data_IF_818131001557
#
_entry.id   IF_818131001557
#
_cell.length_a   1.000
_cell.length_b   1.000
_cell.length_c   1.000
_cell.angle_alpha   90.00
_cell.angle_beta   90.00
_cell.angle_gamma   90.00
#
_symmetry.space_group_name_H-M   'P 1'
#
loop_
_entity.id
_entity.type
_entity.pdbx_description
1 polymer ?
#
# COMPACT_ATOMS: atom_id res chain seq x y z
N UNK A 1 -4.85 24.33 11.43
CA UNK A 1 -4.92 25.37 12.34
C UNK A 1 -6.45 25.32 12.36
N UNK A 2 -7.28 26.22 12.21
CA UNK A 2 -9.02 26.23 12.04
C UNK A 2 -8.68 25.90 10.56
N UNK A 3 -9.92 25.32 9.99
CA UNK A 3 -10.41 25.28 8.97
C UNK A 3 -11.81 25.97 8.41
N UNK A 4 -11.20 26.62 6.49
CA UNK A 4 -12.14 27.19 6.76
C UNK A 4 -13.05 26.42 5.48
N UNK A 5 -14.02 26.57 4.99
CA UNK A 5 -15.09 26.45 3.70
C UNK A 5 -15.15 27.53 3.38
N UNK A 6 -14.76 28.52 1.91
CA UNK A 6 -15.45 29.29 1.49
C UNK A 6 -16.03 29.17 0.67
N UNK A 7 -17.10 30.12 0.05
CA UNK A 7 -18.41 29.70 -0.60
C UNK A 7 -18.33 31.04 -1.83
N UNK A 8 -18.19 30.61 -3.03
CA UNK A 8 -18.45 31.71 -4.24
C UNK A 8 -19.64 31.13 -4.94
N UNK A 9 -21.11 32.43 -4.44
CA UNK A 9 -22.25 31.70 -5.50
C UNK A 9 -22.10 32.82 -6.32
N UNK A 10 -22.79 32.96 -7.43
CA UNK A 10 -22.91 33.90 -8.03
C UNK A 10 -22.03 34.25 -9.68
N UNK A 11 -21.26 33.09 -9.90
CA UNK A 11 -20.74 33.25 -10.75
C UNK A 11 -20.23 33.50 -11.90
N UNK A 12 -21.73 33.72 -12.04
CA UNK A 12 -22.01 33.72 -13.97
C UNK A 12 -21.12 32.66 -14.61
N UNK A 13 -20.82 32.50 -15.70
CA UNK A 13 -20.55 31.94 -17.16
C UNK A 13 -19.30 31.45 -16.89
N UNK A 14 -19.19 31.04 -15.76
CA UNK A 14 -17.00 30.40 -15.07
C UNK A 14 -17.08 29.00 -15.40
N UNK A 15 -16.43 28.26 -16.07
CA UNK A 15 -15.71 27.10 -16.40
C UNK A 15 -14.94 26.16 -15.34
N UNK A 16 -15.77 25.40 -14.91
CA UNK A 16 -14.57 24.38 -14.30
C UNK A 16 -12.91 24.60 -14.16
N UNK A 17 -11.98 24.83 -15.57
CA UNK A 17 -11.38 25.25 -15.33
C UNK A 17 -10.51 26.98 -15.11
N UNK A 18 -11.76 27.18 -15.34
CA UNK A 18 -11.76 29.00 -14.69
C UNK A 18 -11.31 28.62 -12.98
N UNK A 19 -12.09 28.03 -12.33
CA UNK A 19 -11.94 27.95 -10.88
C UNK A 19 -10.53 27.06 -11.09
N UNK A 20 -10.22 26.21 -11.39
CA UNK A 20 -8.95 25.62 -11.27
C UNK A 20 -7.41 25.98 -11.54
N UNK A 21 -8.02 26.91 -12.31
CA UNK A 21 -6.71 28.50 -12.92
C UNK A 21 -6.98 29.35 -11.69
N UNK A 22 -8.02 29.92 -10.85
CA UNK A 22 -8.10 30.87 -9.99
C UNK A 22 -7.33 29.71 -8.44
N UNK A 23 -7.54 28.57 -8.12
CA UNK A 23 -7.04 27.92 -6.81
C UNK A 23 -5.57 27.53 -7.12
N UNK A 24 -4.96 27.39 -8.68
CA UNK A 24 -3.79 27.25 -8.71
C UNK A 24 -2.75 28.73 -8.37
N UNK A 25 -3.62 29.49 -8.45
CA UNK A 25 -2.98 31.06 -8.24
C UNK A 25 -3.08 31.50 -6.96
N UNK A 26 -4.00 31.07 -5.80
CA UNK A 26 -4.16 30.97 -4.55
C UNK A 26 -3.22 30.05 -4.38
N UNK A 27 -2.68 28.58 -4.56
CA UNK A 27 -1.71 27.78 -4.31
C UNK A 27 0.01 28.14 -4.47
N UNK A 28 -0.09 29.24 -5.18
CA UNK A 28 1.37 29.86 -5.51
C UNK A 28 1.61 30.81 -4.69
N UNK A 29 0.52 31.71 -4.01
CA UNK A 29 0.93 32.47 -2.74
C UNK A 29 0.88 32.37 -1.21
N UNK A 30 -0.08 31.17 -1.00
CA UNK A 30 -0.29 31.01 0.31
C UNK A 30 0.33 30.78 1.60
N UNK A 31 1.56 30.63 0.87
CA UNK A 31 2.68 30.43 2.03
C UNK A 31 2.94 32.05 2.49
N UNK A 32 3.28 32.87 1.73
CA UNK A 32 3.40 34.10 2.00
C UNK A 32 2.18 34.50 3.26
N UNK A 33 1.22 33.89 3.39
CA UNK A 33 0.31 34.02 4.22
C UNK A 33 0.05 33.33 5.23
N UNK A 34 0.67 32.05 5.40
CA UNK A 34 0.40 31.12 6.01
C UNK A 34 -0.56 29.93 6.32
N UNK A 35 -1.30 29.92 4.57
CA UNK A 35 -2.31 29.75 4.66
C UNK A 35 -2.19 28.30 3.67
N UNK A 36 -2.78 27.25 3.80
CA UNK A 36 -2.82 25.93 2.94
C UNK A 36 -4.32 25.82 2.46
N UNK A 37 -4.25 25.68 0.85
CA UNK A 37 -5.60 25.50 0.20
C UNK A 37 -5.80 24.18 0.38
N UNK A 38 -6.70 22.96 0.23
CA UNK A 38 -6.69 21.67 0.72
C UNK A 38 -7.40 20.98 -0.66
N UNK A 39 -8.60 21.65 -1.08
CA UNK A 39 -9.21 21.37 -2.26
C UNK A 39 -10.40 22.51 -2.71
N UNK A 40 -10.60 22.26 -4.15
CA UNK A 40 -11.75 22.81 -4.02
C UNK A 40 -13.21 22.28 -5.54
N UNK A 41 -14.13 22.55 -5.31
CA UNK A 41 -15.11 21.61 -6.16
C UNK A 41 -15.84 23.08 -6.67
N UNK A 42 -16.43 22.61 -7.67
CA UNK A 42 -17.26 23.70 -8.90
C UNK A 42 -18.86 22.96 -9.18
N UNK A 43 -19.49 23.49 -8.74
CA UNK A 43 -21.08 22.74 -8.92
C UNK A 43 -21.62 23.81 -10.35
N UNK A 44 -21.14 23.33 -11.11
CA UNK A 44 -21.61 24.09 -13.05
C UNK A 44 -22.69 24.53 -13.16
N UNK A 45 -23.69 23.15 -12.77
CA UNK A 45 -24.99 23.78 -12.78
C UNK A 45 -25.61 25.46 -11.94
N UNK A 46 -25.44 25.34 -10.92
CA UNK A 46 -25.83 26.72 -10.13
C UNK A 46 -24.50 27.90 -10.23
N UNK A 47 -23.11 27.62 -10.66
CA UNK A 47 -22.53 28.37 -10.56
C UNK A 47 -21.70 28.49 -9.10
N UNK A 48 -21.42 27.93 -8.69
CA UNK A 48 -21.19 27.91 -7.35
C UNK A 48 -19.65 27.36 -7.34
N UNK A 49 -18.50 28.14 -6.24
CA UNK A 49 -17.31 27.25 -6.21
C UNK A 49 -17.29 27.35 -4.43
N UNK A 50 -16.35 26.27 -4.19
CA UNK A 50 -16.26 25.91 -2.66
C UNK A 50 -14.59 25.75 -2.67
N UNK A 51 -13.62 26.10 -1.75
CA UNK A 51 -12.51 25.85 -1.57
C UNK A 51 -12.72 25.45 -0.02
N UNK A 52 -12.10 24.89 0.88
CA UNK A 52 -11.06 24.13 1.74
C UNK A 52 -9.67 24.30 1.84
N UNK A 53 -9.72 25.02 3.32
CA UNK A 53 -8.65 26.40 3.21
C UNK A 53 -8.05 25.83 5.07
N UNK A 54 -7.11 25.51 5.21
CA UNK A 54 -6.62 25.14 6.92
C UNK A 54 -5.40 26.67 6.69
N UNK A 55 -6.28 27.77 7.55
CA UNK A 55 -5.81 28.96 7.71
C UNK A 55 -5.87 29.41 9.59
N UNK A 56 -5.01 30.42 9.28
CA UNK A 56 -4.58 31.04 10.50
C UNK A 56 -5.13 31.52 10.97
N UNK A 57 -6.86 32.76 10.20
CA UNK A 57 -7.57 33.46 9.89
C UNK A 57 -8.43 33.28 8.77
N UNK A 58 -9.51 33.35 9.37
CA UNK A 58 -10.51 33.71 7.74
C UNK A 58 -10.05 34.84 7.18
N UNK A 59 -9.20 35.61 7.77
CA UNK A 59 -8.96 37.28 7.09
C UNK A 59 -7.79 36.68 5.86
N UNK A 60 -6.83 35.84 6.37
CA UNK A 60 -5.46 35.49 6.22
C UNK A 60 -5.81 34.42 4.51
N UNK A 61 -6.76 33.68 4.62
CA UNK A 61 -7.49 33.12 3.50
C UNK A 61 -7.80 33.83 2.79
N UNK A 62 -8.93 35.18 3.02
CA UNK A 62 -9.61 35.74 2.00
C UNK A 62 -8.23 36.87 1.62
N UNK A 63 -7.20 37.25 2.35
CA UNK A 63 -5.82 38.04 1.85
C UNK A 63 -5.36 37.15 1.00
N UNK A 64 -5.68 35.84 0.77
CA UNK A 64 -4.92 35.49 -0.45
C UNK A 64 -5.27 35.31 -1.74
N UNK A 65 -7.08 34.98 -1.63
CA UNK A 65 -7.82 35.08 -3.05
C UNK A 65 -7.60 36.88 -3.29
N UNK A 66 -7.80 37.67 -2.64
CA UNK A 66 -7.40 39.15 -3.19
C UNK A 66 -6.49 39.40 -3.36
N UNK A 67 -5.42 38.85 -3.07
CA UNK A 67 -3.48 38.76 -3.95
C UNK A 67 -3.36 38.15 -5.50
N UNK A 68 -4.08 37.03 -5.14
CA UNK A 68 -3.86 36.39 -6.59
C UNK A 68 -4.76 36.43 -7.12
N UNK A 69 -5.95 36.85 -7.39
CA UNK A 69 -7.18 36.58 -8.40
C UNK A 69 -8.20 37.69 -8.12
N UNK A 70 -8.63 38.52 -6.96
CA UNK A 70 -9.28 39.19 -6.70
C UNK A 70 -11.08 38.82 -6.58
N UNK A 71 -10.53 37.87 -6.32
CA UNK A 71 -12.23 37.33 -6.09
C UNK A 71 -12.62 36.96 -4.78
N UNK A 72 -12.78 36.88 -3.89
CA UNK A 72 -13.50 37.10 -2.26
C UNK A 72 -14.27 35.97 -2.49
N UNK A 73 -14.70 35.53 -1.31
CA UNK A 73 -15.70 34.66 -1.16
C UNK A 73 -16.70 35.75 -0.82
N UNK A 74 -17.95 35.02 -0.88
CA UNK A 74 -19.34 35.72 -0.35
C UNK A 74 -19.80 35.26 0.70
N UNK A 75 -19.09 33.95 1.48
CA UNK A 75 -19.22 33.21 2.82
C UNK A 75 -17.98 32.70 2.80
N UNK A 76 -17.70 32.23 4.34
CA UNK A 76 -16.47 31.59 4.94
C UNK A 76 -17.12 31.25 6.04
N UNK A 77 -17.21 29.98 5.85
CA UNK A 77 -17.78 29.28 7.33
C UNK A 77 -16.63 28.46 7.83
N UNK A 78 -16.38 28.47 9.73
CA UNK A 78 -15.27 27.64 10.14
C UNK A 78 -16.44 26.04 10.00
N UNK A 79 -15.41 25.39 9.66
CA UNK A 79 -15.58 24.25 9.95
C UNK A 79 -14.68 22.92 10.75
N UNK A 80 -15.69 22.42 11.41
CA UNK A 80 -14.74 21.55 11.76
C UNK A 80 -14.28 20.30 11.90
N UNK A 81 -12.97 19.93 12.14
CA UNK A 81 -11.78 19.02 11.69
C UNK A 81 -12.41 17.45 11.56
N UNK A 82 -13.20 17.45 12.42
CA UNK A 82 -13.99 15.52 12.76
C UNK A 82 -14.24 15.77 11.85
N UNK A 83 -15.57 16.30 11.50
CA UNK A 83 -16.28 16.81 10.43
C UNK A 83 -15.63 16.24 8.72
N UNK A 84 -15.10 17.07 8.90
CA UNK A 84 -13.73 17.32 7.18
C UNK A 84 -13.13 15.86 7.10
N UNK A 85 -12.81 15.06 8.19
CA UNK A 85 -12.31 13.61 8.19
C UNK A 85 -13.15 12.77 8.06
N UNK A 86 -14.21 12.99 8.02
CA UNK A 86 -15.22 12.16 7.87
C UNK A 86 -16.09 11.94 6.16
N UNK A 87 -15.68 12.97 5.60
CA UNK A 87 -15.95 13.12 3.90
C UNK A 87 -14.89 13.09 3.43
N UNK A 88 -13.76 13.50 3.91
CA UNK A 88 -12.69 14.04 2.91
C UNK A 88 -11.58 12.49 3.23
N UNK A 89 -11.69 11.79 4.15
CA UNK A 89 -10.55 10.88 4.77
C UNK A 89 -9.43 11.77 5.32
N UNK A 90 -8.17 11.08 5.50
CA UNK A 90 -7.00 12.07 5.91
C UNK A 90 -6.39 12.10 5.39
N UNK A 91 -7.00 13.72 5.19
CA UNK A 91 -6.90 15.19 4.44
C UNK A 91 -5.47 16.06 5.12
N UNK A 92 -5.62 15.67 6.49
CA UNK A 92 -4.17 16.58 7.24
C UNK A 92 -2.93 15.66 6.84
N UNK A 93 -2.78 15.01 5.80
CA UNK A 93 -1.47 13.26 5.75
C UNK A 93 -1.05 14.23 4.46
N UNK A 94 -1.56 15.34 3.52
CA UNK A 94 -0.93 15.98 2.24
C UNK A 94 -0.28 17.24 2.50
N UNK A 95 0.56 17.30 3.41
CA UNK A 95 1.85 18.44 3.50
C UNK A 95 2.60 18.05 2.34
N UNK A 96 3.11 18.80 1.45
CA UNK A 96 4.09 18.27 -0.41
C UNK A 96 5.10 17.79 0.66
N UNK A 97 5.59 16.36 -0.16
CA UNK A 97 6.85 15.86 -0.05
C UNK A 97 7.25 14.54 0.58
N UNK A 98 6.75 14.02 1.89
CA UNK A 98 6.83 13.01 2.19
C UNK A 98 5.75 12.03 2.76
N UNK A 99 5.36 11.25 2.15
CA UNK A 99 4.43 10.03 2.41
C UNK A 99 4.56 9.90 4.03
N UNK A 100 3.48 9.19 4.50
CA UNK A 100 3.12 8.89 5.91
C UNK A 100 2.48 7.61 6.19
N UNK A 101 3.19 6.51 7.15
CA UNK A 101 2.22 5.78 7.97
C UNK A 101 0.96 6.38 8.53
N UNK A 102 -0.63 5.33 8.67
CA UNK A 102 -1.02 6.20 9.46
C UNK A 102 -0.77 6.30 11.10
N UNK A 103 0.65 5.35 11.48
CA UNK A 103 0.98 6.17 12.32
C UNK A 103 2.21 7.71 12.84
N UNK A 104 1.94 8.29 11.44
CA UNK A 104 2.68 9.74 11.54
C UNK A 104 4.04 9.42 11.20
N UNK A 105 4.81 8.14 11.04
CA UNK A 105 6.11 7.93 10.88
C UNK A 105 6.37 8.03 9.28
N UNK A 106 7.27 8.29 8.96
CA UNK A 106 7.75 8.61 7.47
C UNK A 106 7.57 7.51 6.65
N UNK A 107 6.76 7.13 5.46
CA UNK A 107 6.76 5.74 4.19
C UNK A 107 7.66 6.53 3.51
N UNK A 108 8.49 5.47 3.52
CA UNK A 108 9.95 5.85 2.29
C UNK A 108 9.61 4.81 0.40
N UNK A 109 8.10 5.02 0.53
CA UNK A 109 7.79 4.13 -0.96
C UNK A 109 8.49 2.43 -0.85
N UNK A 110 9.47 2.41 -0.19
CA UNK A 110 9.78 0.97 0.02
C UNK A 110 8.45 -0.16 0.80
N UNK A 111 8.47 -1.13 -0.55
CA UNK A 111 7.52 -2.07 -0.09
C UNK A 111 8.65 -3.34 -0.03
N UNK A 112 8.15 -4.49 0.96
CA UNK A 112 8.61 -5.81 1.02
C UNK A 112 7.16 -6.47 0.41
N UNK A 113 7.28 -6.93 -0.33
CA UNK A 113 5.98 -7.66 -1.23
C UNK A 113 6.67 -9.39 -1.19
N UNK A 114 5.35 -9.88 -0.77
CA UNK A 114 4.92 -11.26 -0.41
C UNK A 114 4.15 -12.28 -1.53
N UNK A 115 4.63 -13.17 -2.13
CA UNK A 115 3.18 -13.91 -2.51
C UNK A 115 3.47 -15.75 -1.73
N UNK A 116 2.16 -16.02 -1.69
CA UNK A 116 1.95 -17.65 -1.14
C UNK A 116 1.42 -18.32 -2.31
N UNK A 117 1.74 -19.54 -2.29
CA UNK A 117 1.14 -20.25 -3.72
C UNK A 117 0.95 -21.84 -3.14
N UNK A 118 -0.27 -22.63 -2.74
CA UNK A 118 -0.28 -23.78 -1.82
C UNK A 118 -0.40 -24.68 -3.21
N UNK A 119 0.54 -25.78 -2.61
CA UNK A 119 0.88 -26.50 -3.13
C UNK A 119 -0.40 -27.65 -3.46
N UNK A 120 -0.28 -28.27 -4.54
CA UNK A 120 -1.02 -29.23 -4.60
C UNK A 120 -2.89 -29.37 -4.83
N UNK A 121 -2.79 -28.15 -4.77
CA UNK A 121 -4.45 -27.57 -4.76
C UNK A 121 -5.72 -28.23 -5.65
N UNK A 122 -4.79 -27.95 -6.73
CA UNK A 122 -5.74 -28.53 -8.14
C UNK A 122 -5.47 -30.34 -8.21
N UNK A 123 -4.60 -30.79 -7.61
CA UNK A 123 -4.37 -32.00 -7.43
C UNK A 123 -5.46 -32.79 -6.86
N UNK A 124 -5.50 -32.39 -5.20
CA UNK A 124 -6.31 -32.19 -4.30
C UNK A 124 -8.12 -32.44 -4.63
N UNK A 125 -8.19 -30.90 -5.51
CA UNK A 125 -9.66 -30.97 -6.04
C UNK A 125 -10.24 -32.05 -6.61
N UNK A 126 -9.01 -32.45 -7.58
CA UNK A 126 -9.31 -33.55 -8.49
C UNK A 126 -9.21 -34.76 -7.94
N UNK A 127 -8.87 -35.19 -6.75
CA UNK A 127 -8.46 -36.58 -6.28
C UNK A 127 -9.48 -36.68 -5.17
N UNK A 128 -9.81 -35.78 -4.39
CA UNK A 128 -10.42 -35.61 -3.05
C UNK A 128 -12.28 -34.99 -3.17
N UNK A 129 -12.36 -33.80 -4.63
CA UNK A 129 -13.15 -33.29 -4.78
C UNK A 129 -13.29 -31.70 -4.34
N UNK A 130 -13.98 -31.04 -4.63
CA UNK A 130 -14.22 -29.22 -4.15
C UNK A 130 -14.02 -29.28 -2.69
N UNK A 131 -14.80 -30.26 -2.19
CA UNK A 131 -15.35 -29.81 -0.45
C UNK A 131 -13.77 -29.50 0.11
N UNK A 132 -13.08 -30.86 -0.23
CA UNK A 132 -11.71 -30.97 0.18
C UNK A 132 -10.88 -29.75 0.02
N UNK A 133 -10.54 -29.51 -1.71
CA UNK A 133 -10.11 -28.73 -1.88
C UNK A 133 -10.45 -27.19 -1.19
N UNK A 134 -11.52 -27.07 -0.95
CA UNK A 134 -11.81 -25.47 -0.23
C UNK A 134 -11.60 -25.86 0.92
N UNK A 135 -11.98 -27.09 1.96
CA UNK A 135 -11.21 -26.30 3.28
C UNK A 135 -9.83 -26.58 3.53
N UNK A 136 -9.24 -27.05 2.51
CA UNK A 136 -7.66 -26.52 2.52
C UNK A 136 -7.24 -25.18 2.40
N UNK A 137 -8.30 -24.75 1.51
CA UNK A 137 -7.94 -23.15 1.31
C UNK A 137 -8.48 -22.11 2.22
N UNK A 138 -9.06 -22.75 2.79
CA UNK A 138 -9.84 -22.16 4.17
C UNK A 138 -8.92 -22.05 5.58
N UNK A 139 -8.26 -23.10 5.36
CA UNK A 139 -7.06 -23.30 6.62
C UNK A 139 -6.21 -22.49 5.78
N UNK A 140 -5.90 -22.54 4.56
CA UNK A 140 -4.64 -21.62 4.16
C UNK A 140 -4.82 -19.73 4.61
N UNK A 141 -6.06 -19.25 4.14
CA UNK A 141 -6.09 -18.11 4.64
C UNK A 141 -6.26 -17.58 5.81
N UNK A 142 -6.51 -18.91 6.89
CA UNK A 142 -6.76 -18.71 8.08
C UNK A 142 -5.43 -18.14 8.51
N UNK A 143 -4.46 -19.28 8.26
CA UNK A 143 -2.85 -19.41 8.70
C UNK A 143 -2.49 -17.78 7.93
N UNK A 144 -2.48 -17.86 6.86
CA UNK A 144 -1.64 -16.52 6.76
C UNK A 144 -2.48 -15.16 6.98
N UNK A 145 -3.82 -15.18 7.32
CA UNK A 145 -4.11 -13.84 7.69
C UNK A 145 -3.57 -13.89 9.23
N UNK A 146 -4.02 -14.22 9.65
CA UNK A 146 -3.26 -14.54 10.93
C UNK A 146 -2.16 -14.05 11.61
N UNK A 147 -1.06 -14.86 10.54
CA UNK A 147 0.32 -14.17 10.72
C UNK A 147 0.48 -12.94 9.86
N UNK A 148 0.06 -12.34 8.74
CA UNK A 148 -0.13 -10.85 8.64
C UNK A 148 -0.55 -10.07 9.41
N UNK A 149 -1.74 -10.31 10.34
CA UNK A 149 -1.85 -9.56 11.30
C UNK A 149 -1.02 -9.40 12.48
N UNK A 150 -0.31 -10.41 12.73
CA UNK A 150 0.77 -10.48 14.23
C UNK A 150 1.81 -9.48 13.20
N UNK A 151 2.01 -9.50 12.14
CA UNK A 151 3.18 -8.64 11.95
C UNK A 151 3.10 -7.26 11.00
N UNK A 152 1.77 -6.91 11.15
CA UNK A 152 1.56 -5.69 10.54
C UNK A 152 1.96 -6.17 8.82
N UNK A 153 1.52 -7.02 8.35
CA UNK A 153 1.29 -7.47 6.89
C UNK A 153 0.08 -7.03 6.59
N UNK A 154 0.05 -6.29 4.92
CA UNK A 154 -1.56 -5.92 4.35
C UNK A 154 -1.76 -7.00 3.31
N UNK A 155 -2.91 -7.65 3.66
CA UNK A 155 -2.99 -8.37 2.38
C UNK A 155 -3.60 -7.34 1.23
N UNK A 156 -2.94 -7.56 0.10
CA UNK A 156 -3.37 -6.85 -1.21
C UNK A 156 -4.70 -7.18 -1.92
N UNK A 157 -4.38 -8.48 -1.97
CA UNK A 157 -5.77 -9.31 -2.62
C UNK A 157 -5.03 -10.97 -2.80
N UNK A 158 -6.43 -11.93 -2.98
CA UNK A 158 -6.26 -13.28 -3.34
C UNK A 158 -6.12 -13.49 -4.65
N UNK A 159 -4.59 -14.43 -4.69
CA UNK A 159 -4.70 -15.27 -6.17
C UNK A 159 -5.11 -16.58 -6.70
N UNK A 160 -6.18 -16.82 -5.92
CA UNK A 160 -6.90 -18.01 -6.41
C UNK A 160 -6.28 -19.12 -4.83
N UNK A 161 -5.27 -19.64 -5.56
CA UNK A 161 -4.83 -20.43 -4.11
C UNK A 161 -3.66 -19.98 -3.55
N UNK A 162 -3.49 -18.43 -3.67
CA UNK A 162 -2.14 -17.63 -2.72
C UNK A 162 -2.75 -16.59 -2.18
N UNK A 163 -1.74 -15.81 -1.64
CA UNK A 163 -2.37 -14.24 -0.94
C UNK A 163 -0.87 -13.55 -1.37
N UNK A 164 -0.91 -12.36 -2.01
CA UNK A 164 -0.34 -11.37 -2.71
C UNK A 164 -0.59 -10.13 -1.12
N UNK A 165 0.69 -10.51 -0.31
CA UNK A 165 0.14 -9.05 0.66
C UNK A 165 2.21 -8.17 0.66
N UNK A 166 2.18 -6.96 0.69
CA UNK A 166 3.00 -6.05 1.36
C UNK A 166 3.01 -5.39 2.67
N UNK A 167 4.60 -5.00 3.02
CA UNK A 167 5.03 -4.87 3.99
C UNK A 167 5.88 -3.67 4.05
N UNK A 168 5.53 -2.69 5.04
CA UNK A 168 6.70 -1.28 5.35
C UNK A 168 8.31 -2.05 5.37
N UNK A 169 8.15 -2.91 6.51
CA UNK A 169 9.54 -3.12 7.04
C UNK A 169 9.81 -5.35 6.14
N UNK A 170 11.16 -5.41 5.54
CA UNK A 170 11.46 -6.45 5.22
C UNK A 170 11.75 -7.48 6.58
N UNK A 171 12.00 -7.14 7.85
CA UNK A 171 11.82 -7.75 8.88
C UNK A 171 10.27 -8.44 9.30
N UNK A 172 9.33 -7.73 9.17
CA UNK A 172 8.04 -7.86 9.27
C UNK A 172 7.53 -9.15 8.21
N UNK A 173 7.92 -8.71 6.58
CA UNK A 173 7.75 -10.08 5.70
C UNK A 173 8.60 -11.13 6.46
N UNK A 174 9.73 -11.01 6.80
CA UNK A 174 10.58 -12.60 6.84
C UNK A 174 9.89 -13.05 8.30
N UNK A 175 9.61 -12.91 9.48
CA UNK A 175 9.06 -12.80 10.24
C UNK A 175 7.65 -13.46 10.09
N UNK A 176 7.03 -13.13 9.03
CA UNK A 176 5.45 -13.56 8.85
C UNK A 176 5.99 -15.11 8.00
N UNK A 177 6.71 -14.42 7.09
CA UNK A 177 6.69 -16.04 6.50
C UNK A 177 7.01 -17.02 7.14
N UNK A 178 7.99 -16.94 7.99
CA UNK A 178 8.54 -17.94 8.87
C UNK A 178 7.09 -18.46 10.01
N UNK A 179 6.32 -17.66 10.34
CA UNK A 179 4.91 -18.11 11.02
C UNK A 179 4.39 -18.71 10.41
N UNK A 180 3.93 -18.36 8.72
CA UNK A 180 3.17 -18.96 8.02
C UNK A 180 3.50 -20.18 7.98
N UNK A 181 4.87 -20.83 7.25
CA UNK A 181 5.47 -21.86 7.23
C UNK A 181 5.50 -22.87 8.86
N UNK A 182 5.60 -22.73 9.84
CA UNK A 182 5.54 -23.31 10.77
C UNK A 182 3.84 -23.45 10.84
N UNK A 183 2.80 -22.72 10.91
CA UNK A 183 1.75 -22.78 11.29
C UNK A 183 1.02 -24.03 10.23
N UNK A 184 1.65 -24.41 8.96
CA UNK A 184 1.06 -25.66 8.67
C UNK A 184 2.27 -26.96 8.57
N UNK A 185 2.94 -26.23 9.84
CA UNK A 185 3.45 -27.74 10.74
C UNK A 185 5.11 -28.56 9.73
N UNK A 186 5.53 -29.52 10.28
CA UNK A 186 6.20 -30.17 9.61
C UNK A 186 6.02 -31.04 9.12
N UNK A 187 7.28 -31.68 7.88
CA UNK A 187 6.70 -32.90 7.04
C UNK A 187 5.98 -34.09 7.54
N UNK A 188 4.89 -33.97 7.20
CA UNK A 188 4.01 -35.96 7.76
C UNK A 188 4.98 -36.57 6.77
N UNK A 189 5.47 -37.69 7.27
CA UNK A 189 6.12 -38.75 6.41
C UNK A 189 5.57 -39.20 5.29
N UNK A 190 4.50 -38.61 4.63
CA UNK A 190 3.83 -39.35 3.70
C UNK A 190 4.37 -38.47 2.28
N UNK A 191 4.39 -39.34 1.31
CA UNK A 191 5.01 -38.56 -0.22
C UNK A 191 4.47 -37.84 -0.68
N UNK A 192 3.58 -36.78 0.02
CA UNK A 192 2.63 -35.92 -0.52
C UNK A 192 2.74 -34.15 0.02
N UNK A 193 3.71 -33.25 -0.20
CA UNK A 193 3.72 -32.02 0.76
C UNK A 193 2.49 -31.42 0.62
N UNK A 194 1.38 -31.89 1.01
CA UNK A 194 -0.11 -31.43 0.65
C UNK A 194 -0.27 -30.71 1.61
N UNK A 195 -0.32 -29.72 1.36
CA UNK A 195 -1.03 -28.22 2.27
C UNK A 195 0.00 -27.30 2.42
N UNK A 196 1.24 -27.81 2.25
CA UNK A 196 2.39 -26.70 1.78
C UNK A 196 2.90 -25.62 1.19
N UNK A 197 3.36 -23.95 1.86
CA UNK A 197 3.13 -23.31 0.87
C UNK A 197 4.39 -23.20 0.11
N UNK A 198 4.51 -22.70 -0.87
CA UNK A 198 5.35 -22.04 -1.61
C UNK A 198 5.54 -20.25 -1.20
N UNK A 199 6.52 -19.70 -0.67
CA UNK A 199 6.31 -18.46 -0.81
C UNK A 199 7.52 -17.78 -1.52
N UNK A 200 7.84 -16.44 -1.93
CA UNK A 200 8.37 -15.54 -2.57
C UNK A 200 8.57 -14.02 -2.20
N UNK A 201 9.81 -13.50 -1.73
CA UNK A 201 9.63 -12.11 -0.79
C UNK A 201 10.60 -11.08 -1.95
N UNK A 202 10.32 -9.97 -2.77
CA UNK A 202 10.85 -9.14 -2.77
C UNK A 202 10.73 -7.94 -2.34
N UNK A 203 11.71 -6.88 -2.13
CA UNK A 203 11.92 -5.27 -2.02
C UNK A 203 11.80 -4.50 -2.69
N UNK A 204 11.60 -3.77 -2.63
CA UNK A 204 11.49 -2.18 -3.43
C UNK A 204 10.35 -1.14 -3.51
N UNK A 205 10.35 -0.51 -4.50
CA UNK A 205 9.11 0.60 -4.22
C UNK A 205 8.15 -0.10 -5.78
N UNK A 206 7.04 -0.74 -5.21
CA UNK A 206 5.84 -1.14 -6.43
C UNK A 206 5.08 0.44 -6.46
N UNK A 207 4.24 0.30 -7.61
CA UNK A 207 3.51 1.57 -8.26
C UNK A 207 1.84 0.88 -7.57
N UNK A 208 1.27 2.29 -7.01
CA UNK A 208 -0.04 2.20 -6.28
C UNK A 208 -1.10 2.97 -6.97
N UNK A 209 -1.72 2.05 -6.80
CA UNK A 209 -3.07 2.50 -8.16
C UNK A 209 -4.35 1.68 -7.33
N UNK A 210 -5.44 2.04 -6.68
CA UNK A 210 -6.85 1.65 -6.44
C UNK A 210 -6.40 0.98 -5.40
N UNK A 211 -5.68 1.27 -4.59
CA UNK A 211 -5.60 0.10 -3.18
C UNK A 211 -4.62 -0.75 -3.75
N UNK A 212 -4.15 -1.05 -5.02
CA UNK A 212 -3.40 -2.33 -5.47
C UNK A 212 -1.86 -1.95 -5.72
N UNK A 213 -1.24 -3.30 -6.21
CA UNK A 213 0.23 -2.41 -6.10
C UNK A 213 0.62 -3.52 -7.86
N UNK A 214 1.78 -2.73 -8.29
CA UNK A 214 1.92 -3.11 -9.77
C UNK A 214 3.90 -2.82 -9.59
N UNK A 215 4.30 -3.10 -10.74
CA UNK A 215 5.65 -2.97 -10.91
C UNK A 215 6.70 -4.17 -10.91
N UNK A 216 8.15 -4.12 -11.52
CA UNK A 216 9.26 -4.76 -11.42
C UNK A 216 9.50 -5.55 -9.85
N UNK A 217 8.77 -5.13 -8.92
CA UNK A 217 9.01 -5.46 -7.65
C UNK A 217 7.86 -6.60 -7.33
N UNK A 218 7.26 -6.13 -7.34
CA UNK A 218 5.63 -7.16 -7.72
C UNK A 218 5.71 -8.21 -8.34
N UNK A 219 6.10 -8.28 -9.98
CA UNK A 219 6.39 -9.32 -10.28
C UNK A 219 7.56 -10.27 -10.24
N UNK A 220 8.82 -9.61 -9.77
CA UNK A 220 10.09 -10.38 -9.14
C UNK A 220 9.17 -11.22 -7.65
N UNK A 221 8.99 -10.88 -7.06
CA UNK A 221 8.04 -11.62 -5.94
C UNK A 221 7.63 -12.68 -6.19
N UNK A 222 6.65 -12.61 -7.54
CA UNK A 222 5.60 -13.75 -7.68
C UNK A 222 6.48 -14.91 -8.63
N UNK A 223 7.42 -14.47 -9.64
CA UNK A 223 8.59 -15.27 -10.10
C UNK A 223 8.97 -15.77 -8.99
N UNK A 224 9.52 -15.27 -8.12
CA UNK A 224 10.37 -16.14 -7.02
C UNK A 224 9.38 -16.84 -6.45
N UNK A 225 8.14 -16.85 -5.80
CA UNK A 225 7.31 -17.42 -5.31
C UNK A 225 7.05 -19.22 -6.27
N UNK A 226 6.58 -18.36 -7.62
CA UNK A 226 6.52 -19.94 -8.39
C UNK A 226 8.03 -20.76 -8.81
N UNK A 227 8.92 -20.25 -8.19
CA UNK A 227 10.19 -20.93 -8.55
C UNK A 227 10.73 -21.78 -6.97
N UNK A 228 9.98 -21.41 -6.31
CA UNK A 228 10.00 -21.72 -4.51
C UNK A 228 9.70 -23.58 -4.61
N UNK A 229 10.21 -24.43 -3.82
CA UNK A 229 9.61 -25.64 -3.79
C UNK A 229 8.80 -25.90 -2.62
N UNK A 230 7.65 -27.16 -2.78
CA UNK A 230 6.98 -27.01 -1.53
C UNK A 230 7.63 -26.64 -0.15
N UNK A 231 7.27 -25.82 0.97
CA UNK A 231 7.50 -25.17 2.29
C UNK A 231 9.15 -24.37 2.06
N UNK A 232 9.04 -23.75 0.84
CA UNK A 232 10.26 -23.01 0.51
C UNK A 232 9.62 -21.65 0.29
N UNK A 233 10.65 -20.52 1.17
CA UNK A 233 10.95 -19.45 1.31
C UNK A 233 11.87 -19.12 0.68
N UNK A 234 11.83 -18.51 -0.79
CA UNK A 234 12.94 -17.90 -1.45
C UNK A 234 12.64 -16.41 -1.39
N UNK A 235 13.85 -15.50 -1.60
CA UNK A 235 13.86 -14.38 -1.34
C UNK A 235 14.92 -13.38 -2.55
N UNK A 236 14.45 -12.11 -2.75
CA UNK A 236 15.72 -11.67 -3.82
C UNK A 236 16.49 -10.79 -2.90
N UNK A 237 18.03 -10.68 -3.49
CA UNK A 237 19.08 -9.89 -3.16
C UNK A 237 18.98 -8.48 -2.49
N UNK A 238 17.54 -7.60 -2.46
CA UNK A 238 17.43 -6.83 -1.51
C UNK A 238 17.13 -7.08 -0.24
N UNK A 239 15.74 -8.05 -0.19
CA UNK A 239 15.36 -8.59 0.96
C UNK A 239 16.40 -8.70 1.69
N UNK A 240 17.39 -9.61 1.05
CA UNK A 240 18.94 -10.14 1.79
C UNK A 240 19.55 -8.78 2.41
N UNK A 241 19.62 -7.93 1.66
CA UNK A 241 20.44 -7.04 1.50
C UNK A 241 20.07 -6.11 3.05
N UNK A 242 18.59 -5.80 2.84
CA UNK A 242 18.10 -5.24 3.74
C UNK A 242 17.86 -5.73 5.33
N UNK A 243 18.23 -7.00 5.02
CA UNK A 243 17.84 -7.55 6.33
C UNK A 243 19.79 -7.11 7.01
N UNK A 244 20.68 -7.12 6.80
CA UNK A 244 22.05 -6.76 7.38
C UNK A 244 21.80 -6.62 9.04
N UNK A 245 22.60 -7.30 9.81
CA UNK A 245 22.74 -6.37 11.17
C UNK A 245 21.62 -7.12 12.04
N UNK A 246 21.02 -8.08 10.89
CA UNK A 246 19.32 -8.89 11.88
C UNK A 246 19.86 -10.16 12.15
N UNK A 247 19.25 -10.90 13.16
CA UNK A 247 19.64 -12.37 13.38
C UNK A 247 18.64 -13.08 12.49
N UNK A 248 18.97 -13.33 11.20
CA UNK A 248 18.50 -13.73 9.81
C UNK A 248 19.57 -14.62 9.46
N UNK A 249 19.32 -15.52 8.54
CA UNK A 249 20.48 -16.55 7.58
C UNK A 249 19.81 -16.49 6.41
N UNK A 250 20.50 -16.67 5.66
CA UNK A 250 20.27 -16.83 4.37
C UNK A 250 21.43 -17.33 3.18
N UNK A 251 20.49 -18.78 2.91
CA UNK A 251 21.14 -19.51 1.64
C UNK A 251 21.48 -19.26 0.02
N UNK A 252 22.61 -18.85 -0.46
CA UNK A 252 22.69 -18.63 -1.65
C UNK A 252 22.13 -19.57 -2.34
N UNK A 253 21.52 -19.38 -3.46
CA UNK A 253 20.81 -20.70 -4.54
C UNK A 253 21.00 -20.17 -5.85
N UNK A 254 22.05 -18.77 -5.88
CA UNK A 254 22.77 -18.55 -7.18
C UNK A 254 21.51 -18.23 -8.01
N UNK A 255 22.07 -17.46 -9.25
CA UNK A 255 21.56 -16.98 -10.63
C UNK A 255 20.26 -17.87 -11.24
N UNK A 256 19.29 -17.35 -11.19
CA UNK A 256 17.76 -18.23 -11.26
C UNK A 256 17.45 -17.55 -12.89
N UNK A 257 16.97 -18.21 -13.94
CA UNK A 257 16.58 -17.38 -15.16
C UNK A 257 15.10 -17.51 -14.67
N UNK A 258 13.93 -16.32 -14.54
CA UNK A 258 12.98 -16.01 -14.08
C UNK A 258 12.30 -15.45 -15.58
N UNK A 259 10.67 -16.10 -15.63
CA UNK A 259 9.58 -15.42 -17.13
C UNK A 259 9.50 -13.85 -16.57
N UNK A 260 10.05 -13.42 -17.96
CA UNK A 260 9.91 -11.94 -17.84
C UNK A 260 11.18 -11.35 -17.13
N UNK A 261 12.20 -11.97 -17.22
CA UNK A 261 13.54 -11.22 -16.97
C UNK A 261 14.75 -11.50 -17.59
N UNK A 262 15.17 -10.34 -18.52
CA UNK A 262 16.41 -10.91 -19.12
C UNK A 262 17.92 -11.39 -18.75
N UNK A 263 17.99 -10.75 -17.53
CA UNK A 263 18.90 -11.48 -16.78
C UNK A 263 18.47 -12.45 -15.87
N UNK A 264 19.50 -13.47 -15.41
CA UNK A 264 19.37 -14.38 -14.53
C UNK A 264 18.90 -13.67 -13.22
N UNK A 265 18.75 -14.07 -12.06
CA UNK A 265 18.36 -13.12 -10.51
C UNK A 265 18.66 -14.29 -9.78
N UNK A 266 19.79 -13.32 -9.15
CA UNK A 266 20.22 -14.44 -7.56
C UNK A 266 19.14 -14.33 -6.55
N UNK A 267 18.88 -15.87 -6.25
CA UNK A 267 18.11 -15.86 -5.44
C UNK A 267 18.55 -16.48 -3.80
N UNK A 268 17.84 -15.62 -2.86
CA UNK A 268 18.71 -16.59 -1.40
C UNK A 268 17.12 -17.52 -0.90
N UNK A 269 17.53 -18.96 -0.30
CA UNK A 269 16.63 -19.45 0.81
C UNK A 269 16.58 -18.33 2.09
N UNK A 270 15.37 -18.76 2.37
CA UNK A 270 15.37 -18.18 3.90
C UNK A 270 14.88 -19.47 5.00
N UNK A 271 15.98 -20.33 5.07
CA UNK A 271 15.93 -21.37 5.83
C UNK A 271 14.70 -21.38 7.48
N UNK A 272 14.08 -22.22 7.43
CA UNK A 272 12.97 -22.36 8.42
C UNK A 272 13.47 -21.96 10.03
N UNK A 273 14.73 -22.59 10.46
CA UNK A 273 15.60 -22.71 11.81
C UNK A 273 16.41 -21.43 12.01
N UNK A 274 15.45 -20.25 12.03
CA UNK A 274 16.08 -18.87 11.52
C UNK A 274 16.46 -18.34 13.32
N UNK A 275 15.15 -18.82 14.61
CA UNK A 275 15.44 -18.23 15.67
C UNK A 275 15.44 -19.06 16.52
N UNK A 276 16.61 -20.30 17.43
CA UNK A 276 16.86 -20.78 18.00
C UNK A 276 17.24 -19.97 19.70
#
# INVERSE_FOLDING_TARGET
MPIYMDVHADLGDVTEQDIKDAHERDLAIQDKYGVQFLTFWFNSPDGEAFCLVDAPTKEAAIAVHKASHGLVPHNMVEVEKPSVGLFMGNWEKSAPNIARHDDGQLDSGLRAIMFTDLVGSTQISSREGDAAALALLERHDLIVREALSSHAGREVKHTGDGIFASFSHVSAAIKCALEIQHGFGEPKNTDIDEGRLRIGISAGEPVSQHEDLFGAVVNLASRICGHASAGQILVSSAVRELSVGKPVSFVDRGPMALKGFDDPVRLFELPLNQFG
#
